data_IF_987026409082
#
_entry.id   IF_987026409082
#
_cell.length_a   1.000
_cell.length_b   1.000
_cell.length_c   1.000
_cell.angle_alpha   90.00
_cell.angle_beta   90.00
_cell.angle_gamma   90.00
#
_symmetry.space_group_name_H-M   'P 1'
#
loop_
_entity.id
_entity.type
_entity.pdbx_description
1 polymer ?
#
# COMPACT_ATOMS: atom_id res chain seq x y z
N UNK A 1 16.81 -14.11 -5.93
CA UNK A 1 16.49 -13.25 -4.82
C UNK A 1 15.22 -12.96 -5.39
N UNK A 2 14.33 -13.18 -4.64
CA UNK A 2 12.95 -13.09 -4.90
C UNK A 2 11.85 -12.26 -4.01
N UNK A 3 13.05 -11.27 -3.14
CA UNK A 3 12.67 -10.61 -1.78
C UNK A 3 12.47 -8.79 -3.03
N UNK A 4 13.48 -8.83 -3.56
CA UNK A 4 13.89 -7.58 -4.04
C UNK A 4 13.17 -7.20 -5.51
N UNK A 5 12.79 -8.29 -5.58
CA UNK A 5 11.55 -8.38 -7.27
C UNK A 5 10.75 -7.45 -6.70
N UNK A 6 9.66 -7.99 -5.43
CA UNK A 6 8.44 -7.53 -5.05
C UNK A 6 8.37 -5.90 -5.24
N UNK A 7 9.19 -5.42 -3.99
CA UNK A 7 9.33 -3.66 -3.82
C UNK A 7 9.29 -2.74 -5.27
N UNK A 8 9.75 -3.55 -6.46
CA UNK A 8 10.20 -2.64 -7.46
C UNK A 8 8.35 -2.65 -8.15
N UNK A 9 8.04 -3.79 -7.87
CA UNK A 9 6.68 -4.48 -8.16
C UNK A 9 5.73 -3.10 -7.76
N UNK A 10 5.68 -3.20 -6.39
CA UNK A 10 4.38 -2.12 -5.68
C UNK A 10 5.05 -0.36 -5.80
N UNK A 11 5.97 -0.01 -6.14
CA UNK A 11 6.69 1.10 -6.22
C UNK A 11 5.88 2.23 -6.50
N UNK A 12 4.82 1.53 -8.09
CA UNK A 12 3.73 2.32 -8.21
C UNK A 12 2.67 2.68 -7.25
N UNK A 13 2.44 1.41 -6.27
CA UNK A 13 1.42 2.06 -5.33
C UNK A 13 2.23 2.82 -4.55
N UNK A 14 3.13 3.10 -4.31
CA UNK A 14 3.76 3.84 -3.27
C UNK A 14 4.01 5.18 -3.42
N UNK A 15 3.95 5.47 -4.87
CA UNK A 15 3.58 6.49 -5.51
C UNK A 15 2.16 7.48 -5.81
N UNK A 16 1.73 6.15 -5.97
CA UNK A 16 -0.18 6.91 -6.24
C UNK A 16 -0.23 6.99 -4.25
N UNK A 17 -0.04 6.11 -3.51
CA UNK A 17 -0.46 6.08 -2.36
C UNK A 17 0.26 8.01 -1.63
N UNK A 18 1.64 8.03 -1.92
CA UNK A 18 2.12 9.45 -2.31
C UNK A 18 1.04 10.65 -2.65
N UNK A 19 0.56 10.34 -3.25
CA UNK A 19 -0.16 11.28 -4.06
C UNK A 19 -1.72 11.77 -3.66
N UNK A 20 -2.11 10.56 -2.96
CA UNK A 20 -3.11 10.74 -1.74
C UNK A 20 -3.69 12.24 -1.49
N UNK A 21 -4.54 12.86 -1.52
CA UNK A 21 -5.09 14.35 -0.83
C UNK A 21 -4.76 14.41 0.69
N UNK A 22 -4.55 13.07 1.15
CA UNK A 22 -4.40 13.11 2.66
C UNK A 22 -2.99 11.99 3.12
N UNK A 23 -2.64 12.43 3.90
CA UNK A 23 -0.83 12.01 4.20
C UNK A 23 -1.13 10.77 5.18
N UNK A 24 -2.49 10.79 5.99
CA UNK A 24 -3.23 9.67 6.80
C UNK A 24 -3.68 8.49 5.98
N UNK A 25 -4.09 8.42 4.56
CA UNK A 25 -4.85 8.29 3.72
C UNK A 25 -5.27 6.63 4.16
N UNK A 26 -5.95 5.99 4.87
CA UNK A 26 -6.58 4.60 5.00
C UNK A 26 -7.02 3.97 3.28
N UNK A 27 -6.39 4.28 2.26
CA UNK A 27 -7.20 4.19 1.07
C UNK A 27 -8.38 3.59 0.99
N UNK A 28 -9.23 3.14 2.16
CA UNK A 28 -10.12 2.32 1.56
C UNK A 28 -11.51 3.08 1.30
N UNK A 29 -12.03 4.27 1.86
CA UNK A 29 -13.27 5.50 1.48
C UNK A 29 -13.01 6.68 1.24
N UNK A 30 -12.16 7.37 1.25
CA UNK A 30 -11.79 8.52 1.38
C UNK A 30 -11.58 9.40 0.32
N UNK A 31 -12.19 10.64 0.09
CA UNK A 31 -12.27 11.68 -1.12
C UNK A 31 -11.05 11.74 -1.84
N UNK A 32 -10.56 11.62 -3.02
CA UNK A 32 -9.36 11.93 -3.40
C UNK A 32 -8.21 11.07 -3.35
N UNK A 33 -8.56 9.86 -2.75
CA UNK A 33 -7.39 9.01 -2.88
C UNK A 33 -7.10 8.64 -4.02
N UNK A 34 -5.73 8.46 -4.55
CA UNK A 34 -5.12 7.69 -5.92
C UNK A 34 -5.25 6.36 -5.67
N UNK A 35 -5.42 5.84 -4.94
CA UNK A 35 -5.07 5.00 -4.94
C UNK A 35 -6.46 3.94 -5.53
N UNK A 36 -7.72 4.68 -4.99
CA UNK A 36 -8.80 4.17 -5.34
C UNK A 36 -9.34 4.62 -6.58
N UNK A 37 -8.95 5.84 -6.82
CA UNK A 37 -9.15 6.14 -8.21
C UNK A 37 -8.32 5.32 -9.41
N UNK A 38 -7.20 5.46 -9.09
CA UNK A 38 -6.98 4.20 -10.66
C UNK A 38 -7.15 2.88 -10.52
N UNK A 39 -7.71 2.31 -8.47
CA UNK A 39 -8.48 1.11 -9.35
C UNK A 39 -9.89 1.20 -9.88
N UNK A 40 -10.65 2.32 -9.63
CA UNK A 40 -12.30 2.71 -10.59
C UNK A 40 -11.46 2.97 -12.17
N UNK A 41 -10.63 3.37 -12.21
CA UNK A 41 -10.06 3.71 -13.73
C UNK A 41 -9.72 2.52 -14.48
N UNK A 42 -8.99 1.85 -13.76
CA UNK A 42 -8.75 0.31 -13.85
C UNK A 42 -6.81 0.43 -14.25
N UNK A 43 -6.34 1.50 -13.71
CA UNK A 43 -4.66 1.45 -14.08
C UNK A 43 -4.12 0.43 -12.72
N UNK A 44 -4.63 0.65 -11.56
CA UNK A 44 -4.10 -0.24 -10.84
C UNK A 44 -5.29 -1.67 -10.64
N UNK A 45 -4.62 -2.28 -10.60
CA UNK A 45 -5.79 -4.20 -10.73
C UNK A 45 -5.93 -4.41 -9.30
N UNK A 46 -7.43 -4.23 -9.10
CA UNK A 46 -7.92 -5.00 -7.43
C UNK A 46 -6.87 -6.02 -6.94
N UNK A 47 -6.68 -6.78 -7.49
CA UNK A 47 -5.85 -8.10 -7.33
C UNK A 47 -4.54 -7.51 -6.70
N UNK A 48 -3.99 -6.86 -7.23
CA UNK A 48 -2.71 -6.10 -7.05
C UNK A 48 -2.33 -5.66 -6.04
N UNK A 49 -3.81 -4.90 -5.96
CA UNK A 49 -3.87 -4.00 -4.72
C UNK A 49 -4.06 -5.05 -3.31
N UNK A 50 -4.77 -5.83 -3.36
CA UNK A 50 -5.13 -6.76 -2.04
C UNK A 50 -3.75 -7.77 -1.86
N UNK A 51 -2.72 -7.91 -3.18
CA UNK A 51 -1.88 -8.23 -2.60
C UNK A 51 -1.17 -7.64 -1.72
N UNK A 52 -0.75 -6.51 -2.02
CA UNK A 52 -0.26 -5.40 -1.72
C UNK A 52 -0.48 -5.58 0.14
N UNK A 53 -1.56 -4.90 0.11
CA UNK A 53 -2.07 -5.13 1.39
C UNK A 53 -1.66 -6.31 2.54
N UNK A 54 -2.26 -7.74 1.87
CA UNK A 54 -1.94 -8.73 2.16
C UNK A 54 -0.07 -8.77 2.71
N UNK A 55 0.51 -8.40 1.91
CA UNK A 55 2.19 -8.42 2.21
C UNK A 55 2.21 -7.58 3.04
N UNK A 56 1.89 -5.82 2.75
CA UNK A 56 1.56 -5.10 3.74
C UNK A 56 1.08 -5.50 5.04
N UNK A 57 0.41 -6.19 5.11
CA UNK A 57 -0.30 -7.09 6.35
C UNK A 57 0.62 -7.72 7.09
N UNK A 58 1.52 -8.89 6.31
CA UNK A 58 2.02 -9.80 7.39
C UNK A 58 3.69 -9.12 7.35
N UNK A 59 3.98 -7.79 6.51
CA UNK A 59 5.23 -7.37 7.64
C UNK A 59 4.74 -6.59 8.72
N UNK A 60 3.93 -6.09 9.15
CA UNK A 60 2.96 -5.06 9.69
C UNK A 60 2.82 -6.47 11.12
N UNK A 61 2.23 -7.67 10.34
CA UNK A 61 1.77 -8.38 11.73
C UNK A 61 3.54 -9.11 12.11
N UNK A 62 4.49 -8.92 11.44
CA UNK A 62 6.00 -9.33 11.42
C UNK A 62 6.57 -8.16 12.33
N UNK A 63 5.99 -7.16 12.18
CA UNK A 63 6.57 -5.83 12.98
C UNK A 63 5.45 -5.57 14.02
N UNK A 64 4.58 -6.30 14.80
CA UNK A 64 3.12 -5.93 15.79
C UNK A 64 4.23 -6.95 16.57
N UNK A 65 4.92 -8.19 16.18
CA UNK A 65 5.89 -8.43 17.21
C UNK A 65 7.48 -7.72 17.42
N UNK A 66 7.38 -7.03 16.99
CA UNK A 66 8.70 -5.89 17.37
C UNK A 66 7.83 -4.92 17.99
N UNK A 67 7.78 -4.48 18.96
CA UNK A 67 6.98 -3.52 19.87
C UNK A 67 7.75 -2.40 19.47
N UNK A 68 6.68 -1.28 19.14
CA UNK A 68 7.14 0.17 18.24
C UNK A 68 8.68 0.65 19.33
N UNK A 69 9.79 0.49 19.07
CA UNK A 69 10.81 1.44 19.55
C UNK A 69 10.66 2.70 19.73
N UNK A 70 9.80 2.78 21.11
CA UNK A 70 9.61 4.20 21.27
C UNK A 70 11.17 4.68 21.66
N UNK A 71 11.44 5.52 21.26
CA UNK A 71 12.39 6.72 22.50
C UNK A 71 12.28 7.31 23.28
#
# INVERSE_FOLDING_TARGET
DVRHGLEEIFSDIEDYSSQCRFSDCTHRSEPGCKIQENLLNGNLSAERWQRYVSLQKENEWGKLKSPPVKK
#
